data_IF_511623232713
#
_entry.id   IF_511623232713
#
_cell.length_a   1.000
_cell.length_b   1.000
_cell.length_c   1.000
_cell.angle_alpha   90.00
_cell.angle_beta   90.00
_cell.angle_gamma   90.00
#
_symmetry.space_group_name_H-M   'P 1'
#
loop_
_entity.id
_entity.type
_entity.pdbx_description
1 polymer ?
#
# COMPACT_ATOMS: atom_id res chain seq x y z
N UNK A 1 -0.36 4.76 4.10
CA UNK A 1 -0.01 6.10 3.65
C UNK A 1 -0.68 6.85 3.15
N UNK A 2 -0.16 8.46 3.48
CA UNK A 2 -1.35 9.39 3.38
C UNK A 2 -1.93 9.38 1.80
N UNK A 3 -3.12 10.05 2.17
CA UNK A 3 -4.18 10.24 0.65
C UNK A 3 -2.74 10.95 -0.84
N UNK A 4 -3.58 10.95 -1.27
CA UNK A 4 -3.09 11.27 -2.60
C UNK A 4 -1.28 10.60 -3.62
N UNK A 5 -0.93 9.94 -2.48
CA UNK A 5 0.84 9.73 -2.23
C UNK A 5 0.99 8.20 -3.78
N UNK A 6 -0.55 8.29 -4.31
CA UNK A 6 -0.49 6.70 -5.28
C UNK A 6 -0.12 5.47 -5.12
N UNK A 7 -1.21 5.42 -3.88
CA UNK A 7 -1.23 3.75 -3.21
C UNK A 7 -1.88 2.81 -4.30
N UNK A 8 -3.54 3.08 -4.75
CA UNK A 8 -3.87 2.73 -5.88
C UNK A 8 -3.32 2.09 -7.14
N UNK A 9 -2.83 3.49 -7.26
CA UNK A 9 -2.01 3.10 -8.39
C UNK A 9 -0.81 2.17 -8.42
N UNK A 10 -0.08 2.30 -7.16
CA UNK A 10 0.73 1.31 -6.92
C UNK A 10 0.47 0.08 -6.67
N UNK A 11 -0.65 -0.51 -6.13
CA UNK A 11 -1.43 -1.55 -6.18
C UNK A 11 -1.54 -1.78 -7.32
N UNK A 12 -2.57 -1.25 -8.15
CA UNK A 12 -2.76 -1.67 -10.02
C UNK A 12 -1.66 -2.15 -10.18
N UNK A 13 -0.61 -1.52 -10.26
CA UNK A 13 0.87 -2.31 -10.99
C UNK A 13 1.41 -3.44 -10.56
N UNK A 14 1.70 -3.11 -8.88
CA UNK A 14 1.63 -4.96 -8.70
C UNK A 14 1.32 -5.95 -9.10
N UNK A 15 -0.20 -5.84 -8.87
CA UNK A 15 -1.38 -6.58 -9.61
C UNK A 15 -1.09 -7.46 -10.58
N UNK A 16 -0.81 -6.53 -11.23
CA UNK A 16 -0.41 -6.32 -13.15
C UNK A 16 1.15 -7.31 -13.21
N UNK A 17 1.99 -7.30 -12.18
CA UNK A 17 3.45 -8.01 -12.38
C UNK A 17 2.67 -9.29 -11.78
N UNK A 18 2.02 -9.38 -10.32
CA UNK A 18 1.70 -10.69 -10.29
C UNK A 18 1.11 -11.77 -11.21
N UNK A 19 -0.09 -11.10 -11.47
CA UNK A 19 -0.98 -11.64 -12.54
C UNK A 19 -0.14 -12.57 -13.66
N UNK A 20 0.65 -11.55 -14.01
CA UNK A 20 1.70 -12.01 -14.86
C UNK A 20 2.33 -13.22 -14.92
N UNK A 21 2.39 -13.49 -13.70
CA UNK A 21 3.37 -14.63 -12.49
C UNK A 21 2.12 -15.62 -12.11
N UNK A 22 1.08 -15.66 -12.89
CA UNK A 22 -0.17 -16.55 -12.66
C UNK A 22 -0.57 -16.39 -10.73
N UNK A 23 -0.47 -15.66 -10.60
CA UNK A 23 -0.92 -15.28 -8.87
C UNK A 23 -2.93 -14.84 -9.31
N UNK A 24 -3.48 -15.13 -8.72
CA UNK A 24 -5.25 -14.69 -8.49
C UNK A 24 -4.99 -13.80 -7.34
N UNK A 25 -5.22 -12.48 -7.12
CA UNK A 25 -5.21 -11.15 -6.20
C UNK A 25 -6.21 -10.66 -6.64
N UNK A 26 -6.77 -10.68 -5.19
CA UNK A 26 -7.91 -9.61 -4.78
C UNK A 26 -7.71 -8.18 -3.90
N UNK A 27 -8.41 -7.47 -3.91
CA UNK A 27 -8.30 -6.16 -3.15
C UNK A 27 -9.57 -5.96 -2.02
N UNK A 28 -9.21 -5.40 -1.39
CA UNK A 28 -10.08 -4.91 -0.21
C UNK A 28 -9.98 -3.42 0.10
N UNK A 29 -10.32 -2.70 -0.25
CA UNK A 29 -10.28 -0.91 -0.37
C UNK A 29 -11.10 -0.59 1.19
N UNK A 30 -10.38 0.20 2.16
CA UNK A 30 -10.74 0.80 3.17
C UNK A 30 -10.80 2.19 2.68
N UNK A 31 -12.14 2.74 2.81
CA UNK A 31 -12.05 4.27 3.07
C UNK A 31 -13.13 4.68 3.88
N UNK A 32 -13.79 6.09 3.67
CA UNK A 32 -14.94 6.65 5.13
C UNK A 32 -15.93 6.60 3.79
N UNK A 33 -15.98 7.95 2.52
CA UNK A 33 -17.02 7.53 2.01
C UNK A 33 -17.03 6.70 0.63
N UNK A 34 -17.86 6.86 -0.39
CA UNK A 34 -17.11 6.12 -2.08
C UNK A 34 -16.00 6.58 -2.51
N UNK A 35 -15.05 6.09 -3.05
CA UNK A 35 -14.25 6.32 -3.98
C UNK A 35 -14.54 5.89 -5.54
N UNK A 36 -13.43 6.73 -6.42
CA UNK A 36 -13.54 6.54 -7.31
C UNK A 36 -12.56 4.93 -7.74
N UNK A 37 -11.69 4.90 -6.65
CA UNK A 37 -10.84 3.25 -6.90
C UNK A 37 -11.38 2.11 -7.59
N UNK A 38 -12.80 2.06 -6.98
CA UNK A 38 -13.27 1.22 -7.56
C UNK A 38 -13.61 0.70 -8.87
N UNK A 39 -14.03 2.13 -9.54
CA UNK A 39 -13.89 1.96 -10.66
C UNK A 39 -12.78 1.36 -11.53
N UNK A 40 -11.49 2.12 -11.03
CA UNK A 40 -10.09 1.86 -11.19
C UNK A 40 -10.20 0.66 -11.48
N UNK A 41 -10.42 -0.28 -10.36
CA UNK A 41 -9.54 -1.73 -10.65
C UNK A 41 -11.12 -2.74 -11.09
N UNK A 42 -12.34 -2.26 -11.33
CA UNK A 42 -13.38 -2.83 -12.03
C UNK A 42 -12.80 -2.64 -13.99
N UNK A 43 -11.83 -1.06 -14.11
CA UNK A 43 -11.55 -1.10 -15.47
C UNK A 43 -10.38 -1.77 -15.71
N UNK A 44 -9.55 -3.08 -14.71
CA UNK A 44 -8.56 -3.28 -14.75
C UNK A 44 -8.61 -4.91 -14.77
N UNK A 45 -9.76 -5.37 -14.44
CA UNK A 45 -10.75 -6.96 -14.29
C UNK A 45 -9.55 -6.72 -12.57
N UNK A 46 -9.38 -6.14 -11.98
CA UNK A 46 -8.93 -6.67 -10.52
C UNK A 46 -10.33 -7.12 -9.60
N UNK A 47 -10.64 -8.07 -8.99
CA UNK A 47 -11.46 -8.48 -8.18
C UNK A 47 -11.19 -7.70 -7.07
N UNK A 48 -12.30 -6.74 -6.63
CA UNK A 48 -11.85 -5.77 -5.58
C UNK A 48 -13.30 -5.66 -4.79
N UNK A 49 -13.03 -5.30 -3.49
CA UNK A 49 -14.28 -5.21 -2.55
C UNK A 49 -14.09 -3.88 -2.03
N UNK A 50 -15.68 -2.80 -1.62
CA UNK A 50 -14.70 -1.46 -0.99
C UNK A 50 -15.51 -1.87 0.67
N UNK A 51 -14.78 -1.87 1.49
CA UNK A 51 -15.33 -1.07 3.15
C UNK A 51 -15.43 0.38 3.24
N UNK A 52 -16.48 0.71 3.52
CA UNK A 52 -16.79 2.38 3.84
C UNK A 52 -16.80 2.04 5.38
N UNK A 53 -15.86 2.93 6.01
CA UNK A 53 -16.35 2.94 7.49
C UNK A 53 -16.96 4.14 7.98
N UNK A 54 -17.54 5.16 7.10
CA UNK A 54 -18.37 6.41 7.32
C UNK A 54 -17.54 6.81 8.24
N UNK A 55 -17.90 7.15 9.73
CA UNK A 55 -17.48 8.44 10.68
C UNK A 55 -15.90 7.78 11.12
N UNK A 56 -16.07 6.43 11.10
CA UNK A 56 -14.85 5.99 11.78
C UNK A 56 -13.32 6.06 10.86
N UNK A 57 -12.05 6.15 11.50
CA UNK A 57 -11.30 5.73 11.14
C UNK A 57 -11.31 4.79 10.45
N UNK A 58 -10.57 4.70 8.59
CA UNK A 58 -10.29 3.17 7.87
C UNK A 58 -9.79 2.39 8.20
N UNK A 59 -8.60 2.56 9.31
CA UNK A 59 -7.28 1.70 9.64
C UNK A 59 -7.67 0.65 10.61
N UNK A 60 -8.78 1.67 11.79
CA UNK A 60 -9.39 1.23 12.76
C UNK A 60 -10.78 0.26 11.82
N UNK A 61 -11.04 0.26 11.18
CA UNK A 61 -12.48 -0.37 10.76
C UNK A 61 -11.87 -1.64 9.86
N UNK A 62 -10.64 -1.39 9.05
CA UNK A 62 -10.09 -2.33 8.84
C UNK A 62 -9.60 -3.38 9.73
N UNK A 63 -9.01 -2.85 10.64
CA UNK A 63 -8.56 -3.82 11.92
C UNK A 63 -9.87 -4.80 12.49
N UNK A 64 -11.01 -4.04 12.65
CA UNK A 64 -12.08 -4.59 13.42
C UNK A 64 -13.08 -5.76 12.45
N UNK A 65 -12.69 -5.89 10.80
CA UNK A 65 -13.13 -6.54 10.02
C UNK A 65 -11.99 -7.61 9.61
N UNK A 66 -11.08 -7.98 9.74
CA UNK A 66 -9.59 -8.24 9.52
C UNK A 66 -10.58 -10.07 9.14
N UNK A 67 -11.22 -10.25 10.14
CA UNK A 67 -11.94 -12.24 9.69
C UNK A 67 -12.82 -11.65 8.58
N UNK A 68 -13.53 -10.55 7.98
CA UNK A 68 -14.71 -11.11 7.57
C UNK A 68 -13.71 -11.02 5.66
N UNK A 69 -12.69 -9.71 5.82
CA UNK A 69 -11.57 -10.16 4.85
C UNK A 69 -10.99 -11.55 4.35
N UNK A 70 -10.53 -12.21 5.35
CA UNK A 70 -9.90 -13.65 5.21
C UNK A 70 -10.90 -14.22 5.22
N UNK A 71 -12.14 -14.39 5.35
CA UNK A 71 -13.08 -15.45 4.58
C UNK A 71 -13.68 -14.92 3.58
N UNK A 72 -13.59 -13.72 3.10
CA UNK A 72 -13.88 -13.41 1.84
C UNK A 72 -12.51 -13.83 0.54
N UNK A 73 -11.59 -13.47 1.17
CA UNK A 73 -10.33 -13.85 0.14
C UNK A 73 -10.70 -15.63 0.27
N UNK A 74 -10.50 -16.28 0.99
CA UNK A 74 -10.94 -17.54 1.07
C UNK A 74 -12.07 -17.84 0.02
N UNK A 75 -13.17 -17.49 0.29
CA UNK A 75 -14.68 -17.73 -0.91
C UNK A 75 -14.01 -17.90 -2.42
N UNK A 76 -13.17 -16.66 -2.28
CA UNK A 76 -12.53 -16.73 -3.69
C UNK A 76 -11.22 -16.94 -4.32
N UNK A 77 -10.61 -17.98 -3.54
CA UNK A 77 -9.22 -18.62 -3.86
C UNK A 77 -8.01 -17.90 -4.25
N UNK A 78 -8.56 -16.25 -3.31
CA UNK A 78 -7.51 -15.56 -3.40
C UNK A 78 -5.85 -16.47 -3.07
N UNK A 79 -4.57 -16.39 -4.32
CA UNK A 79 -3.57 -16.53 -3.76
C UNK A 79 -2.80 -15.27 -2.40
N UNK A 80 -3.46 -13.97 -2.67
CA UNK A 80 -2.85 -13.15 -2.31
C UNK A 80 -4.04 -12.00 -2.25
N UNK A 81 -4.15 -11.74 -0.89
CA UNK A 81 -5.39 -10.43 -0.26
C UNK A 81 -4.06 -8.87 -0.20
N UNK A 82 -4.49 -8.12 -0.81
CA UNK A 82 -3.97 -6.56 -0.62
C UNK A 82 -5.27 -6.07 0.02
N UNK A 83 -4.92 -5.62 1.21
CA UNK A 83 -5.58 -4.57 1.98
C UNK A 83 -5.29 -3.16 1.66
N UNK A 84 -5.98 -2.01 0.96
CA UNK A 84 -5.50 -1.01 0.73
C UNK A 84 -6.78 0.42 2.06
N UNK A 85 -5.86 1.01 2.70
CA UNK A 85 -6.40 2.06 3.56
C UNK A 85 -6.20 3.35 3.17
N UNK A 86 -7.43 4.11 2.92
CA UNK A 86 -7.16 5.47 2.87
C UNK A 86 -5.81 6.30 3.95
N UNK A 87 -5.72 5.90 4.91
CA UNK A 87 -4.71 6.78 5.36
C UNK A 87 -4.68 8.48 6.01
N UNK A 88 -5.98 8.07 6.60
CA UNK A 88 -6.31 9.47 6.90
C UNK A 88 -5.89 10.00 7.99
N UNK A 89 -5.17 8.80 8.77
CA UNK A 89 -4.64 9.44 10.38
C UNK A 89 -3.28 9.07 10.51
N UNK A 90 -2.58 10.01 10.97
CA UNK A 90 -1.41 9.88 11.29
C UNK A 90 -0.93 9.38 12.98
N UNK A 91 -1.88 9.20 13.47
CA UNK A 91 -1.58 8.49 14.64
C UNK A 91 -1.94 7.00 15.02
N UNK A 92 -2.43 6.40 13.57
CA UNK A 92 -2.98 4.94 13.27
C UNK A 92 -2.22 4.34 12.70
N UNK A 93 -2.03 3.04 12.83
CA UNK A 93 -1.56 1.98 11.53
C UNK A 93 -2.61 0.90 11.26
N UNK A 94 -3.18 0.40 9.95
CA UNK A 94 -3.61 -0.54 9.70
C UNK A 94 -3.14 -2.01 10.00
N UNK A 95 -1.79 -2.24 10.74
CA UNK A 95 -1.18 -2.90 10.88
C UNK A 95 -1.44 -4.05 11.85
N UNK A 96 -0.75 -5.60 11.10
CA UNK A 96 -1.80 -6.49 11.66
C UNK A 96 -0.40 -7.63 11.80
N UNK A 97 -0.22 -8.19 13.08
CA UNK A 97 0.96 -9.41 13.02
C UNK A 97 0.29 -10.19 12.23
N UNK A 98 2.14 -10.50 11.76
CA UNK A 98 2.20 -11.31 10.72
C UNK A 98 1.48 -11.13 9.82
N UNK A 99 1.08 -9.75 9.26
CA UNK A 99 0.57 -9.90 7.68
C UNK A 99 1.43 -8.49 7.49
N UNK A 100 2.30 -8.38 6.53
CA UNK A 100 3.39 -7.69 6.19
C UNK A 100 2.61 -6.19 5.99
N UNK A 101 2.99 -5.61 6.34
CA UNK A 101 2.57 -3.95 6.62
C UNK A 101 3.60 -2.80 5.21
N UNK A 102 2.79 -2.31 4.19
CA UNK A 102 3.12 -1.76 3.39
C UNK A 102 2.89 -0.14 3.31
N UNK A 103 3.70 0.95 3.44
CA UNK A 103 4.01 2.10 3.66
C UNK A 103 4.06 3.20 2.69
N UNK A 104 3.32 3.43 1.58
CA UNK A 104 3.21 4.61 0.55
C UNK A 104 3.48 6.32 0.78
N UNK A 105 4.65 6.49 0.68
CA UNK A 105 4.69 7.97 0.68
C UNK A 105 5.17 8.23 -0.61
N UNK A 106 5.32 9.95 -1.09
CA UNK A 106 5.89 10.00 -2.21
C UNK A 106 6.78 11.52 -2.14
N UNK A 107 7.60 11.79 -2.81
CA UNK A 107 8.66 12.04 -3.07
C UNK A 107 8.68 14.28 -2.95
N UNK A 108 7.12 14.23 -3.32
CA UNK A 108 6.42 15.70 -3.32
C UNK A 108 5.97 16.43 -1.84
N UNK A 109 5.59 15.54 -1.22
CA UNK A 109 5.12 15.59 0.24
C UNK A 109 6.25 16.29 0.77
N UNK A 110 7.49 16.84 0.47
CA UNK A 110 8.40 17.53 1.58
C UNK A 110 8.92 16.28 2.03
N UNK A 111 10.28 16.72 2.38
CA UNK A 111 11.72 16.21 3.24
C UNK A 111 11.27 16.03 4.55
N UNK A 112 10.21 16.42 5.46
CA UNK A 112 9.99 16.41 6.81
C UNK A 112 8.58 15.29 6.96
N UNK A 113 8.24 14.67 5.90
CA UNK A 113 6.89 13.77 5.85
C UNK A 113 7.65 12.61 6.78
N UNK A 114 8.39 12.02 5.98
CA UNK A 114 8.73 10.63 6.88
C UNK A 114 8.49 10.45 8.51
N UNK A 115 8.93 11.44 9.10
CA UNK A 115 8.91 11.69 10.32
C UNK A 115 7.16 12.43 10.97
N UNK A 116 6.23 12.83 9.82
CA UNK A 116 5.32 13.27 10.61
C UNK A 116 4.33 12.11 10.24
N UNK A 117 4.46 11.11 9.18
CA UNK A 117 3.78 10.12 8.55
C UNK A 117 3.11 8.73 10.13
N UNK A 118 4.20 8.92 10.61
CA UNK A 118 3.94 8.30 12.47
C UNK A 118 3.49 6.73 12.24
N UNK A 119 2.87 6.00 12.84
CA UNK A 119 3.10 4.69 12.87
C UNK A 119 2.78 3.90 11.69
N UNK A 120 2.26 4.26 10.75
CA UNK A 120 1.95 3.71 9.61
C UNK A 120 3.37 3.59 8.78
N UNK A 121 4.20 4.67 9.07
CA UNK A 121 5.78 4.28 8.62
C UNK A 121 6.35 3.57 9.20
N UNK A 122 6.64 3.71 10.62
CA UNK A 122 7.39 3.07 11.45
C UNK A 122 7.29 1.71 11.86
N UNK A 123 6.13 0.96 11.24
CA UNK A 123 5.32 -0.35 11.37
C UNK A 123 5.58 -1.13 9.88
N UNK A 124 5.80 -0.53 8.89
CA UNK A 124 5.71 -0.57 7.63
C UNK A 124 7.06 -1.64 7.59
N UNK A 125 6.84 -2.77 7.24
CA UNK A 125 8.03 -3.81 6.98
C UNK A 125 8.81 -3.26 5.26
N UNK A 126 7.54 -2.79 4.35
CA UNK A 126 8.11 -2.11 3.24
C UNK A 126 7.77 -0.67 2.79
N UNK A 127 8.49 0.65 2.84
CA UNK A 127 8.07 1.75 2.49
C UNK A 127 8.23 1.61 0.92
N UNK A 128 6.85 1.94 0.33
CA UNK A 128 7.19 2.17 -1.40
C UNK A 128 6.98 4.17 -1.60
N UNK A 129 8.38 4.21 -2.30
CA UNK A 129 8.56 5.58 -2.62
C UNK A 129 8.10 6.26 -3.63
N UNK A 130 7.02 6.69 -4.18
CA UNK A 130 6.34 7.48 -5.94
C UNK A 130 6.90 8.82 -5.66
N UNK A 131 6.28 8.76 -7.25
CA UNK A 131 6.97 10.06 -7.61
C UNK A 131 8.63 10.82 -7.60
N UNK A 132 9.62 9.83 -7.94
CA UNK A 132 10.66 9.78 -7.64
C UNK A 132 10.91 10.38 -9.15
N UNK A 133 10.13 10.08 -10.10
CA UNK A 133 10.97 10.67 -11.67
C UNK A 133 10.52 12.41 -11.67
N UNK A 134 10.15 12.93 -10.59
CA UNK A 134 9.70 14.61 -10.63
C UNK A 134 10.36 15.32 -9.53
N UNK A 135 11.22 14.61 -9.37
CA UNK A 135 12.41 15.31 -8.49
C UNK A 135 13.93 15.12 -9.04
N UNK A 136 14.51 15.45 -8.51
CA UNK A 136 16.03 15.41 -8.44
C UNK A 136 16.46 14.25 -7.94
N UNK A 137 17.63 13.71 -8.07
CA UNK A 137 18.54 12.42 -7.45
C UNK A 137 18.78 13.11 -5.92
N UNK A 138 19.18 14.24 -5.61
CA UNK A 138 19.96 14.43 -4.50
C UNK A 138 18.38 14.21 -3.50
N UNK A 139 17.51 14.92 -4.32
CA UNK A 139 16.04 15.26 -3.14
C UNK A 139 15.30 13.76 -3.22
N UNK A 140 15.57 12.78 -3.77
CA UNK A 140 15.28 11.36 -3.84
C UNK A 140 16.21 10.92 -2.86
N UNK A 141 17.29 10.94 -2.75
CA UNK A 141 18.70 10.54 -1.50
C UNK A 141 17.98 11.06 -0.41
N UNK A 142 17.62 12.16 -0.07
CA UNK A 142 17.68 12.65 1.05
C UNK A 142 16.59 12.30 1.70
N UNK A 143 15.33 12.13 1.14
CA UNK A 143 14.12 11.31 1.02
C UNK A 143 13.75 10.23 1.64
N UNK A 144 14.78 9.04 0.61
CA UNK A 144 14.88 7.78 1.19
C UNK A 144 15.90 7.71 2.46
N UNK A 145 16.97 8.84 2.47
CA UNK A 145 17.57 8.57 4.03
C UNK A 145 16.66 9.44 5.22
N UNK A 146 15.76 9.83 4.93
CA UNK A 146 14.87 10.89 6.18
C UNK A 146 13.80 9.63 6.26
N UNK A 147 13.03 8.53 5.26
CA UNK A 147 12.88 7.14 5.22
C UNK A 147 13.55 6.28 6.56
N UNK A 148 14.32 6.31 6.57
CA UNK A 148 15.42 4.99 7.04
C UNK A 148 15.91 5.84 8.33
N UNK A 149 15.90 7.15 8.73
CA UNK A 149 15.78 7.68 10.02
C UNK A 149 14.56 7.26 10.71
N UNK A 150 13.58 7.48 10.26
CA UNK A 150 12.23 7.21 10.96
C UNK A 150 11.91 5.43 10.82
N UNK A 151 12.46 4.66 10.11
CA UNK A 151 12.26 3.28 10.09
C UNK A 151 13.77 2.76 9.51
N UNK A 152 14.74 2.31 10.37
CA UNK A 152 15.76 1.79 9.97
C UNK A 152 15.73 0.35 9.32
N UNK A 153 14.39 -0.41 9.91
CA UNK A 153 14.72 -1.94 9.22
C UNK A 153 13.55 -2.03 7.80
N UNK A 154 12.74 -0.98 7.51
CA UNK A 154 12.30 -0.76 6.28
C UNK A 154 12.93 -1.70 5.55
N UNK A 155 12.80 -2.23 4.08
CA UNK A 155 12.51 -2.12 2.97
C UNK A 155 12.15 -0.70 2.27
N UNK A 156 13.09 0.11 1.06
CA UNK A 156 12.67 0.82 0.66
C UNK A 156 12.79 0.36 -0.86
N UNK A 157 11.83 0.77 -1.81
CA UNK A 157 11.14 0.27 -2.95
C UNK A 157 11.24 1.70 -3.83
N UNK A 158 11.44 2.32 -4.88
CA UNK A 158 11.07 3.22 -5.56
C UNK A 158 9.66 2.75 -6.27
N UNK A 159 8.71 2.97 -6.48
CA UNK A 159 7.70 2.65 -7.69
C UNK A 159 7.38 4.23 -8.10
N UNK A 160 7.24 3.52 -9.64
CA UNK A 160 6.38 4.70 -10.46
C UNK A 160 5.23 4.20 -10.88
N UNK A 161 3.99 4.55 -10.34
CA UNK A 161 2.56 4.49 -10.25
C UNK A 161 2.18 4.85 -11.63
N UNK A 162 2.21 5.01 -13.20
CA UNK A 162 2.19 5.43 -13.71
C UNK A 162 2.65 4.18 -15.25
N UNK A 163 4.32 4.30 -14.80
CA UNK A 163 5.10 3.11 -15.61
C UNK A 163 5.20 2.15 -15.03
N UNK A 164 4.79 1.67 -13.60
CA UNK A 164 4.90 0.39 -13.35
C UNK A 164 6.35 0.04 -13.10
N UNK A 165 7.53 1.11 -13.00
CA UNK A 165 8.93 1.04 -12.66
C UNK A 165 8.45 0.54 -11.19
N UNK A 166 9.85 -0.72 -10.89
CA UNK A 166 9.64 -0.89 -9.78
C UNK A 166 8.61 -1.83 -8.87
N UNK A 167 7.47 -1.90 -9.61
CA UNK A 167 6.48 -2.79 -9.38
C UNK A 167 6.98 -4.19 -9.35
N UNK A 168 7.52 -5.09 -10.42
CA UNK A 168 8.20 -6.27 -10.32
C UNK A 168 8.91 -6.57 -8.65
N UNK A 169 9.38 -5.47 -8.30
CA UNK A 169 10.41 -5.83 -6.92
C UNK A 169 9.29 -6.11 -5.80
N UNK A 170 8.60 -5.09 -5.98
CA UNK A 170 7.36 -4.99 -5.03
C UNK A 170 6.53 -5.73 -4.68
N UNK A 171 5.90 -6.73 -5.74
CA UNK A 171 5.40 -7.94 -6.12
C UNK A 171 6.78 -9.16 -5.84
N UNK A 172 7.94 -9.14 -6.37
CA UNK A 172 8.56 -10.29 -5.54
C UNK A 172 8.72 -10.56 -4.25
N UNK A 173 8.68 -9.28 -3.23
CA UNK A 173 8.70 -9.06 -2.38
C UNK A 173 7.99 -9.70 -1.29
N UNK A 174 6.63 -9.48 -1.98
CA UNK A 174 5.34 -9.85 -1.16
C UNK A 174 4.81 -11.83 -1.31
N UNK A 175 5.44 -11.98 -2.32
CA UNK A 175 5.82 -13.53 -3.21
C UNK A 175 6.46 -14.21 -1.80
N UNK A 176 7.79 -13.85 -1.33
CA UNK A 176 8.60 -14.23 -0.59
C UNK A 176 8.21 -13.91 0.96
N UNK A 177 6.86 -13.26 1.39
CA UNK A 177 6.12 -13.36 2.69
C UNK A 177 5.27 -14.06 2.69
N UNK A 178 4.94 -14.84 1.77
CA UNK A 178 3.94 -15.83 1.43
C UNK A 178 4.73 -17.67 1.84
N UNK A 179 6.00 -17.72 1.82
CA UNK A 179 6.61 -18.34 2.03
C UNK A 179 7.12 -18.75 4.01
N UNK A 180 6.77 -17.65 4.60
CA UNK A 180 7.35 -17.89 5.54
C UNK A 180 6.50 -18.37 6.86
#
# INVERSE_FOLDING_TARGET
>A
GPPSVGKTSVVVKVIDTLRDEGLNVGVIKFDCLSTQDQILYEKKDIEAKTGLSGNLCPDHFFVNNVQDCLAWAGRKNFDLLITESAGLCNRCSPHIRNVMAVCVIDNLSGVNTPRKVGPMLRLADIVIITKGDIVSQAEREVFAFRVKQANPTALIVHVNGITGQGAREVGQLFKNAQSL
#
